data_IF_785529796430
#
_entry.id   IF_785529796430
#
_cell.length_a   1.000
_cell.length_b   1.000
_cell.length_c   1.000
_cell.angle_alpha   90.00
_cell.angle_beta   90.00
_cell.angle_gamma   90.00
#
_symmetry.space_group_name_H-M   'P 1'
#
loop_
_entity.id
_entity.type
_entity.pdbx_description
1 polymer ?
#
# COMPACT_ATOMS: atom_id res chain seq x y z
N UNK A 1 27.86 14.12 -26.49
CA UNK A 1 27.32 14.47 -24.91
C UNK A 1 28.77 13.59 -24.37
N UNK A 2 28.60 13.95 -22.70
CA UNK A 2 29.63 13.36 -21.75
C UNK A 2 28.69 12.96 -21.02
N UNK A 3 28.33 10.98 -21.05
CA UNK A 3 27.22 10.48 -20.90
C UNK A 3 27.07 10.31 -18.66
N UNK A 4 27.96 10.99 -18.37
CA UNK A 4 27.64 11.62 -16.92
C UNK A 4 26.84 12.55 -16.28
N UNK A 5 26.50 13.90 -17.67
CA UNK A 5 25.72 14.53 -17.32
C UNK A 5 24.53 14.16 -17.45
N UNK A 6 23.96 12.80 -17.83
CA UNK A 6 22.43 11.81 -17.92
C UNK A 6 22.30 11.69 -16.80
N UNK A 7 23.56 10.55 -16.12
CA UNK A 7 23.25 9.30 -15.10
C UNK A 7 22.95 10.38 -13.84
N UNK A 8 23.75 11.76 -13.69
CA UNK A 8 23.84 12.37 -12.39
C UNK A 8 22.32 13.00 -12.20
N UNK A 9 21.93 13.73 -13.04
CA UNK A 9 20.44 14.33 -12.89
C UNK A 9 19.45 13.13 -12.98
N UNK A 10 19.69 12.44 -13.65
CA UNK A 10 18.69 10.64 -13.66
C UNK A 10 18.31 10.92 -11.91
N UNK A 11 19.89 9.92 -11.36
CA UNK A 11 20.06 9.76 -9.87
C UNK A 11 19.17 10.52 -9.50
N UNK A 12 19.23 12.19 -8.83
CA UNK A 12 18.34 12.93 -8.55
C UNK A 12 16.90 12.44 -8.84
N UNK A 13 16.67 12.79 -10.21
CA UNK A 13 15.07 12.23 -10.33
C UNK A 13 14.37 10.68 -10.14
N UNK A 14 15.19 9.85 -9.92
CA UNK A 14 14.75 8.98 -9.05
C UNK A 14 14.89 9.11 -7.66
N UNK A 15 15.16 9.99 -7.33
CA UNK A 15 15.24 10.32 -5.50
C UNK A 15 14.04 10.77 -5.43
N UNK A 16 13.80 12.17 -6.10
CA UNK A 16 12.54 12.81 -6.03
C UNK A 16 11.25 11.70 -6.30
N UNK A 17 11.44 11.07 -7.20
CA UNK A 17 10.29 10.69 -7.69
C UNK A 17 9.73 9.37 -6.99
N UNK A 18 10.54 8.36 -5.91
CA UNK A 18 10.62 7.79 -4.80
C UNK A 18 9.34 8.17 -3.88
N UNK A 19 9.04 9.55 -4.02
CA UNK A 19 8.67 10.14 -2.62
C UNK A 19 7.16 10.61 -3.75
N UNK A 20 6.95 10.92 -4.44
CA UNK A 20 5.80 10.41 -5.42
C UNK A 20 5.02 9.48 -5.64
N UNK A 21 3.59 9.45 -5.86
CA UNK A 21 2.72 8.47 -5.65
C UNK A 21 3.07 7.61 -7.03
N UNK A 22 3.52 6.31 -6.68
CA UNK A 22 3.61 5.40 -7.46
C UNK A 22 2.49 4.07 -7.76
N UNK A 23 1.45 4.30 -6.87
CA UNK A 23 0.09 3.81 -6.77
C UNK A 23 -1.28 4.39 -6.42
N UNK A 24 -2.30 4.30 -6.97
CA UNK A 24 -3.36 4.92 -6.22
C UNK A 24 -4.37 3.50 -6.71
N UNK A 25 -4.68 3.15 -5.17
CA UNK A 25 -5.43 1.47 -4.69
C UNK A 25 -7.07 2.97 -4.50
N UNK A 26 -8.23 1.95 -5.99
CA UNK A 26 -9.67 2.20 -5.77
C UNK A 26 -10.01 0.89 -5.49
N UNK A 27 -11.45 0.88 -4.83
CA UNK A 27 -12.12 -0.27 -4.60
C UNK A 27 -13.65 -0.12 -5.47
N UNK A 28 -14.08 -0.82 -6.19
CA UNK A 28 -15.36 -0.33 -6.88
C UNK A 28 -15.78 1.14 -7.41
N UNK A 29 -14.32 1.88 -8.33
CA UNK A 29 -14.51 3.34 -8.40
C UNK A 29 -14.55 4.70 -7.22
N UNK A 30 -13.77 3.88 -6.19
CA UNK A 30 -13.68 4.83 -4.94
C UNK A 30 -12.54 4.92 -4.44
N UNK A 31 -11.86 6.20 -4.26
CA UNK A 31 -10.42 5.80 -4.20
C UNK A 31 -10.23 6.32 -2.87
N UNK A 32 -9.36 4.92 -2.51
CA UNK A 32 -8.66 4.83 -0.64
C UNK A 32 -8.50 5.72 -0.76
N UNK A 33 -6.52 5.28 -1.32
CA UNK A 33 -5.66 6.43 -0.92
C UNK A 33 -4.49 6.38 -2.13
N UNK A 34 -3.60 7.48 -2.02
CA UNK A 34 -2.36 7.24 -3.14
C UNK A 34 -1.23 6.84 -2.23
N UNK A 35 -0.49 5.91 -2.57
CA UNK A 35 1.07 5.22 -2.45
C UNK A 35 1.99 6.01 -2.55
N UNK A 36 3.05 6.40 -1.94
CA UNK A 36 4.60 6.58 -2.73
C UNK A 36 5.51 5.30 -2.67
N UNK A 37 6.35 5.37 -3.42
CA UNK A 37 7.26 4.37 -3.49
C UNK A 37 8.10 4.07 -1.81
N UNK A 38 7.68 5.87 -0.54
CA UNK A 38 8.28 5.13 0.45
C UNK A 38 7.29 4.59 1.18
N UNK A 39 6.27 5.04 1.10
CA UNK A 39 4.70 4.49 1.63
C UNK A 39 5.17 3.26 1.32
N UNK A 40 5.07 2.25 0.34
CA UNK A 40 5.13 0.94 -0.02
C UNK A 40 6.29 0.28 0.88
N UNK A 41 7.59 1.28 1.12
CA UNK A 41 8.50 0.55 1.64
C UNK A 41 8.48 0.57 3.13
N UNK A 42 8.30 1.10 4.04
CA UNK A 42 7.34 1.43 5.36
C UNK A 42 6.47 0.09 5.67
N UNK A 43 5.53 0.29 4.82
CA UNK A 43 3.92 -0.20 4.75
C UNK A 43 3.32 0.48 5.87
N UNK A 44 3.53 1.95 5.08
CA UNK A 44 2.49 2.91 5.87
C UNK A 44 1.18 2.46 6.35
N UNK A 45 0.62 2.33 7.90
CA UNK A 45 -1.06 1.78 7.96
C UNK A 45 -1.88 2.71 7.74
N UNK A 46 -2.69 1.86 6.62
CA UNK A 46 -4.20 2.29 6.29
C UNK A 46 -4.78 3.18 7.33
N UNK A 47 -4.46 3.53 8.53
CA UNK A 47 -5.55 3.95 9.39
C UNK A 47 -5.50 5.53 9.87
N UNK A 48 -4.59 6.50 9.19
CA UNK A 48 -4.72 7.35 9.48
C UNK A 48 -6.27 7.96 8.52
N UNK A 49 -6.59 7.38 7.28
CA UNK A 49 -7.32 8.03 6.78
C UNK A 49 -8.87 7.22 6.76
N UNK A 50 -8.30 5.75 7.08
CA UNK A 50 -9.95 5.09 7.39
C UNK A 50 -10.08 5.39 8.95
N UNK A 51 -9.69 5.24 9.96
CA UNK A 51 -9.70 5.95 11.14
C UNK A 51 -10.96 7.66 11.10
N UNK A 52 -10.81 8.35 9.99
CA UNK A 52 -12.22 8.85 9.91
C UNK A 52 -13.42 8.66 9.39
N UNK A 53 -13.47 7.65 8.36
CA UNK A 53 -14.63 6.98 7.98
C UNK A 53 -15.21 5.76 8.82
N UNK A 54 -14.06 5.41 8.92
CA UNK A 54 -14.90 3.80 10.45
C UNK A 54 -15.75 2.51 9.31
N UNK A 55 -14.79 2.56 8.02
CA UNK A 55 -15.43 1.61 6.70
C UNK A 55 -14.29 0.73 7.37
N UNK A 56 -13.22 0.55 7.20
CA UNK A 56 -12.15 -0.41 7.53
C UNK A 56 -11.69 -0.69 8.72
N UNK A 57 -11.35 -1.81 8.97
CA UNK A 57 -10.38 -2.29 10.20
C UNK A 57 -8.95 -1.89 10.07
N UNK A 58 -8.37 -1.78 11.37
CA UNK A 58 -7.09 -0.97 11.32
C UNK A 58 -6.19 -1.95 10.63
N UNK A 59 -5.86 -2.51 9.53
CA UNK A 59 -5.04 -3.43 8.36
C UNK A 59 -3.54 -2.73 8.63
N UNK A 60 -2.33 -3.06 9.62
CA UNK A 60 -1.08 -2.65 8.96
C UNK A 60 -0.86 -3.48 7.08
N UNK A 61 -0.50 -2.43 6.05
CA UNK A 61 0.20 -3.32 5.21
C UNK A 61 1.81 -3.64 5.53
N UNK A 62 1.59 -4.67 4.92
CA UNK A 62 2.94 -5.65 5.33
C UNK A 62 3.86 -4.32 3.90
N UNK A 63 4.97 -3.41 4.74
CA UNK A 63 6.02 -3.03 3.96
C UNK A 63 6.97 -3.68 3.24
N UNK A 64 7.34 -3.61 1.83
CA UNK A 64 8.37 -4.25 1.18
C UNK A 64 9.43 -3.41 1.32
N UNK A 65 10.54 -3.40 2.44
CA UNK A 65 11.67 -3.19 2.74
C UNK A 65 12.27 -2.85 1.55
N UNK A 66 12.56 -4.36 0.59
CA UNK A 66 13.65 -4.51 -0.24
C UNK A 66 12.99 -3.09 -1.46
N UNK A 67 11.91 -2.10 -1.29
CA UNK A 67 11.61 -1.20 -2.32
C UNK A 67 12.95 -0.28 -1.86
N UNK A 68 13.66 -0.35 -0.55
CA UNK A 68 14.46 0.70 -0.20
C UNK A 68 15.40 0.84 -1.21
N UNK A 69 15.94 -0.57 -2.09
CA UNK A 69 16.60 -0.64 -3.13
C UNK A 69 16.94 0.91 -4.01
N UNK A 70 15.65 1.59 -4.28
CA UNK A 70 15.72 2.45 -5.29
C UNK A 70 16.47 3.59 -4.41
N UNK A 71 16.09 4.06 -3.63
CA UNK A 71 16.90 5.49 -3.26
C UNK A 71 18.25 4.95 -3.02
N UNK A 72 18.79 3.84 -2.66
CA UNK A 72 19.84 3.95 -2.35
C UNK A 72 21.11 3.78 -3.46
N UNK A 73 20.40 3.17 -4.64
CA UNK A 73 21.12 2.84 -5.41
C UNK A 73 21.12 4.72 -6.55
N UNK A 74 20.39 4.84 -6.30
CA UNK A 74 19.94 6.62 -6.84
C UNK A 74 20.92 7.26 -5.98
N UNK A 75 21.31 6.77 -4.88
CA UNK A 75 22.27 7.54 -3.45
C UNK A 75 24.03 7.11 -3.92
N UNK A 76 24.16 6.15 -4.60
CA UNK A 76 25.16 5.06 -4.98
C UNK A 76 25.72 5.40 -6.42
N UNK A 77 24.65 5.99 -7.46
CA UNK A 77 25.01 6.54 -8.52
C UNK A 77 25.79 8.17 -8.24
N UNK A 78 24.73 8.69 -7.59
CA UNK A 78 25.29 9.93 -7.36
C UNK A 78 26.34 10.39 -7.00
N UNK A 79 26.99 9.34 -5.50
CA UNK A 79 28.52 8.91 -5.03
C UNK A 79 29.63 9.03 -6.31
N UNK A 80 29.18 7.81 -7.19
CA UNK A 80 29.74 7.75 -8.65
C UNK A 80 29.82 8.77 -9.44
N UNK A 81 28.83 9.80 -9.47
CA UNK A 81 28.91 10.75 -10.32
C UNK A 81 29.59 11.83 -9.48
N UNK A 82 29.63 12.11 -8.49
CA UNK A 82 30.68 13.21 -7.83
C UNK A 82 32.34 12.45 -7.89
N UNK A 83 32.43 11.40 -7.68
CA UNK A 83 33.34 10.95 -7.76
C UNK A 83 34.28 10.56 -9.13
N UNK A 84 33.83 10.73 -10.41
CA UNK A 84 33.99 11.09 -11.57
C UNK A 84 34.04 12.38 -11.74
N UNK A 85 33.35 13.15 -11.12
CA UNK A 85 33.68 15.09 -11.53
C UNK A 85 35.16 15.40 -10.77
N UNK A 86 34.92 14.77 -9.38
CA UNK A 86 36.14 15.04 -8.99
C UNK A 86 37.70 14.37 -9.14
N UNK A 87 37.45 13.49 -10.18
CA UNK A 87 38.89 13.39 -10.50
C UNK A 87 38.68 12.14 -12.07
N UNK A 88 38.87 12.61 -12.97
CA UNK A 88 39.04 12.47 -14.30
C UNK A 88 39.43 10.36 -14.38
N UNK A 89 40.59 10.45 -13.79
CA UNK A 89 41.04 9.23 -13.24
C UNK A 89 40.31 7.79 -13.01
N UNK A 90 39.17 8.50 -12.03
CA UNK A 90 38.12 7.15 -11.97
C UNK A 90 37.00 6.97 -12.80
N UNK A 91 36.35 8.26 -13.69
CA UNK A 91 35.34 8.31 -14.21
C UNK A 91 35.14 7.20 -15.13
N UNK A 92 35.89 6.21 -15.54
CA UNK A 92 35.55 4.79 -16.43
C UNK A 92 35.06 3.76 -14.77
N UNK A 93 35.99 3.75 -14.30
CA UNK A 93 35.07 2.89 -12.59
C UNK A 93 34.25 3.12 -12.51
N UNK A 94 33.68 4.79 -12.41
CA UNK A 94 32.20 5.62 -11.75
C UNK A 94 31.13 4.51 -12.41
N UNK A 95 31.78 5.09 -14.34
CA UNK A 95 30.52 4.40 -15.38
C UNK A 95 30.46 3.28 -15.10
N UNK A 96 30.79 2.43 -14.84
CA UNK A 96 31.11 0.33 -14.53
C UNK A 96 30.17 0.69 -13.10
N UNK A 97 30.26 1.47 -11.93
CA UNK A 97 29.53 1.27 -11.12
C UNK A 97 28.25 1.74 -10.96
N UNK A 98 27.74 3.07 -11.66
CA UNK A 98 26.71 3.11 -12.53
C UNK A 98 26.42 2.53 -12.91
N UNK A 99 26.23 1.85 -14.06
CA UNK A 99 25.66 0.92 -14.26
C UNK A 99 25.30 -0.77 -14.34
N UNK A 100 26.30 -0.96 -13.21
CA UNK A 100 26.04 -1.79 -12.22
C UNK A 100 24.64 -1.27 -11.34
N UNK A 101 24.81 -1.02 -10.79
CA UNK A 101 24.17 0.04 -9.87
C UNK A 101 22.06 0.14 -10.52
N UNK A 102 22.38 0.65 -11.75
CA UNK A 102 21.03 0.77 -12.13
C UNK A 102 20.43 -0.40 -12.83
N UNK A 103 21.62 -1.46 -13.39
CA UNK A 103 20.64 -2.66 -13.88
C UNK A 103 20.07 -3.39 -13.01
N UNK A 104 20.78 -3.32 -11.44
CA UNK A 104 20.79 -4.20 -10.48
C UNK A 104 19.39 -3.62 -9.69
N UNK A 105 18.41 -2.21 -10.06
CA UNK A 105 17.13 -1.96 -9.35
C UNK A 105 16.39 -2.37 -10.36
N UNK A 106 16.55 -2.23 -11.58
CA UNK A 106 15.85 -2.24 -13.25
C UNK A 106 15.28 -4.57 -12.56
N UNK A 107 16.52 -4.81 -12.21
CA UNK A 107 16.36 -6.28 -11.89
C UNK A 107 15.74 -6.45 -10.75
N UNK A 108 15.70 -5.94 -9.98
CA UNK A 108 15.17 -6.17 -8.29
C UNK A 108 13.39 -5.74 -8.92
N UNK A 109 13.07 -4.51 -9.62
CA UNK A 109 11.85 -3.83 -9.66
C UNK A 109 11.36 -4.87 -10.24
N UNK A 110 12.16 -5.62 -11.76
CA UNK A 110 11.41 -6.35 -12.48
C UNK A 110 10.77 -7.97 -11.96
N UNK A 111 11.69 -8.36 -10.79
CA UNK A 111 11.21 -9.43 -9.87
C UNK A 111 10.28 -9.20 -9.21
N UNK A 112 10.25 -7.98 -8.43
CA UNK A 112 9.27 -7.79 -8.10
C UNK A 112 8.01 -7.34 -8.65
N UNK A 113 7.93 -6.64 -9.28
CA UNK A 113 6.59 -6.68 -10.78
C UNK A 113 6.01 -8.04 -11.10
N UNK A 114 7.38 -8.95 -11.51
CA UNK A 114 6.18 -10.44 -11.58
C UNK A 114 5.99 -10.71 -10.56
N UNK A 115 6.37 -11.14 -9.40
CA UNK A 115 5.62 -11.30 -8.16
C UNK A 115 3.99 -10.65 -8.28
N UNK A 116 4.41 -9.17 -7.89
CA UNK A 116 2.79 -8.65 -8.12
C UNK A 116 1.83 -8.94 -9.04
N UNK A 117 2.62 -9.52 -10.50
CA UNK A 117 1.52 -9.92 -11.60
C UNK A 117 0.89 -11.24 -11.31
N UNK A 118 1.49 -12.23 -10.57
CA UNK A 118 0.81 -13.23 -10.01
C UNK A 118 -0.02 -13.18 -8.90
N UNK A 119 -0.67 -12.33 -8.21
CA UNK A 119 -1.97 -12.13 -7.78
C UNK A 119 -2.95 -11.40 -7.79
N UNK A 120 -3.81 -12.02 -7.89
CA UNK A 120 -5.34 -11.78 -8.78
C UNK A 120 -6.09 -11.32 -7.00
N UNK A 121 -5.26 -9.93 -7.19
CA UNK A 121 -6.45 -9.43 -6.33
C UNK A 121 -7.66 -8.59 -6.90
N UNK A 122 -8.60 -9.89 -6.77
CA UNK A 122 -9.84 -9.38 -7.65
C UNK A 122 -11.24 -8.48 -6.80
N UNK A 123 -10.62 -7.42 -6.05
CA UNK A 123 -11.57 -6.30 -4.90
C UNK A 123 -10.68 -4.82 -5.54
N UNK A 124 -9.44 -4.75 -5.82
CA UNK A 124 -9.08 -3.28 -5.63
C UNK A 124 -8.50 -3.05 -6.90
N UNK A 125 -8.78 -2.24 -7.45
CA UNK A 125 -8.30 -1.80 -9.16
C UNK A 125 -7.45 -1.11 -8.54
N UNK A 126 -5.43 -1.23 -8.77
CA UNK A 126 -4.63 -0.53 -8.75
C UNK A 126 -4.22 0.26 -10.16
N UNK A 127 -4.46 1.56 -10.27
CA UNK A 127 -3.78 2.08 -10.66
C UNK A 127 -2.37 2.62 -10.71
N UNK A 128 -1.67 2.53 -11.48
CA UNK A 128 -0.19 2.63 -11.86
C UNK A 128 -0.06 4.30 -11.87
N UNK A 129 0.86 5.08 -11.17
CA UNK A 129 0.77 6.54 -10.64
C UNK A 129 2.22 7.14 -11.58
N UNK A 130 2.20 7.90 -12.50
CA UNK A 130 3.51 8.74 -13.13
C UNK A 130 4.93 8.02 -12.11
N UNK A 131 5.27 8.58 -11.12
CA UNK A 131 6.44 8.82 -10.07
C UNK A 131 6.31 7.39 -10.28
N UNK A 132 6.17 6.12 -10.23
CA UNK A 132 6.61 4.68 -10.59
C UNK A 132 7.12 4.96 -11.95
N UNK A 133 6.33 4.96 -13.12
CA UNK A 133 6.93 4.97 -14.42
C UNK A 133 8.40 5.75 -14.68
N UNK A 134 7.83 7.22 -14.11
CA UNK A 134 9.26 7.89 -13.69
C UNK A 134 10.89 7.31 -13.14
N UNK A 135 10.29 6.78 -12.29
CA UNK A 135 11.32 6.09 -11.62
C UNK A 135 11.90 4.47 -12.31
N UNK A 136 11.41 3.95 -13.10
CA UNK A 136 11.90 3.11 -13.98
C UNK A 136 12.61 4.08 -14.67
N UNK A 137 12.08 4.91 -15.97
CA UNK A 137 12.65 5.94 -16.88
C UNK A 137 14.06 6.11 -15.94
N UNK A 138 14.15 6.64 -14.83
CA UNK A 138 15.26 7.36 -14.00
C UNK A 138 16.56 6.53 -14.26
N UNK A 139 15.81 5.04 -13.41
CA UNK A 139 16.71 4.17 -13.74
C UNK A 139 17.62 3.64 -14.99
N UNK A 140 16.63 3.37 -15.98
CA UNK A 140 17.02 3.18 -17.42
C UNK A 140 17.77 4.34 -17.89
N UNK A 141 17.30 5.39 -17.54
CA UNK A 141 18.37 6.74 -18.03
C UNK A 141 19.63 6.59 -17.69
N UNK A 142 19.68 6.03 -15.96
CA UNK A 142 21.49 5.87 -15.72
C UNK A 142 21.85 4.73 -16.12
N UNK A 143 21.55 3.81 -16.37
CA UNK A 143 22.22 2.81 -17.19
C UNK A 143 22.35 3.34 -18.58
N UNK A 144 21.77 3.71 -19.42
CA UNK A 144 21.93 4.72 -20.67
C UNK A 144 23.17 6.05 -21.12
N UNK A 145 22.99 6.52 -19.96
CA UNK A 145 24.07 7.08 -19.61
C UNK A 145 25.78 6.80 -19.14
N UNK A 146 25.30 5.44 -18.18
CA UNK A 146 26.82 5.21 -17.90
C UNK A 146 27.20 4.32 -19.31
N UNK A 147 26.34 3.98 -19.88
CA UNK A 147 26.46 3.23 -21.30
C UNK A 147 27.57 4.04 -22.57
N UNK A 148 26.97 5.30 -22.27
CA UNK A 148 27.30 6.44 -23.07
C UNK A 148 28.62 6.98 -22.76
N UNK A 149 28.83 7.50 -21.60
CA UNK A 149 30.28 7.62 -21.04
C UNK A 149 31.49 6.49 -21.04
N UNK A 150 30.85 4.88 -21.44
CA UNK A 150 31.82 3.73 -21.84
C UNK A 150 32.00 4.13 -23.34
N UNK A 151 31.04 3.91 -24.09
CA UNK A 151 31.00 3.84 -25.62
C UNK A 151 31.79 5.19 -26.32
N UNK A 152 31.78 6.24 -25.70
CA UNK A 152 31.62 7.35 -26.37
C UNK A 152 32.91 8.25 -25.23
N UNK A 153 33.86 7.94 -25.01
CA UNK A 153 34.45 8.58 -24.28
C UNK A 153 35.50 9.80 -24.74
N UNK A 154 34.78 11.21 -24.81
CA UNK A 154 35.62 12.68 -25.63
C UNK A 154 34.82 13.16 -26.80
N UNK A 155 34.63 11.92 -27.76
CA UNK A 155 33.57 12.69 -28.89
C UNK A 155 33.00 13.38 -28.56
N UNK A 156 33.18 14.74 -28.98
CA UNK A 156 32.31 15.76 -29.06
C UNK A 156 31.72 15.80 -30.75
N UNK A 157 30.77 15.72 -31.50
CA UNK A 157 30.26 16.35 -32.24
C UNK A 157 29.80 18.01 -32.10
N UNK A 158 29.95 18.82 -33.19
CA UNK A 158 29.58 20.37 -32.71
C UNK A 158 28.01 20.08 -33.38
N UNK A 159 27.45 20.50 -32.62
CA UNK A 159 26.03 20.76 -32.87
C UNK A 159 25.11 21.84 -31.35
N UNK A 160 24.39 23.00 -31.85
CA UNK A 160 23.64 23.57 -31.51
C UNK A 160 24.42 25.24 -30.79
N UNK A 161 25.03 25.72 -31.94
CA UNK A 161 24.92 27.35 -31.41
C UNK A 161 23.75 28.20 -32.29
N UNK A 162 22.65 28.23 -31.29
CA UNK A 162 21.93 28.95 -32.09
C UNK A 162 22.15 30.08 -31.04
N UNK A 163 23.21 30.81 -31.99
CA UNK A 163 23.74 32.36 -31.27
C UNK A 163 23.56 32.65 -32.29
N UNK A 164 22.54 34.37 -32.97
CA UNK A 164 22.53 34.89 -33.95
C UNK A 164 23.59 35.73 -33.85
N UNK A 165 25.41 35.72 -34.39
CA UNK A 165 26.49 36.46 -34.37
C UNK A 165 26.59 36.91 -35.62
N UNK A 166 26.27 38.04 -35.94
CA UNK A 166 26.71 38.64 -37.83
C UNK A 166 28.38 38.91 -37.43
N UNK A 167 29.22 37.62 -38.42
CA UNK A 167 30.44 38.27 -39.00
C UNK A 167 30.71 39.38 -39.81
N UNK A 168 31.64 40.05 -39.47
CA UNK A 168 31.96 41.33 -40.16
C UNK A 168 32.48 40.96 -41.34
N UNK A 169 32.22 41.74 -42.27
CA UNK A 169 32.69 41.50 -43.49
C UNK A 169 34.00 42.43 -43.65
N UNK A 170 35.43 41.60 -44.05
CA UNK A 170 36.59 42.60 -44.42
C UNK A 170 36.20 43.24 -46.00
N UNK A 171 36.48 44.55 -46.06
CA UNK A 171 36.78 45.10 -46.64
C UNK A 171 38.05 46.40 -46.95
N UNK A 172 38.64 46.07 -47.76
CA UNK A 172 39.52 47.20 -48.07
C UNK A 172 39.74 48.61 -48.15
N UNK A 173 40.87 49.28 -47.68
CA UNK A 173 40.40 51.00 -47.69
C UNK A 173 40.83 51.76 -49.02
N UNK A 174 40.44 52.78 -49.40
CA UNK A 174 40.77 53.37 -50.39
C UNK A 174 41.79 54.21 -49.73
N UNK A 175 43.13 55.32 -50.50
CA UNK A 175 43.65 55.77 -50.02
C UNK A 175 43.50 57.57 -49.69
N UNK A 176 43.59 58.32 -49.36
CA UNK A 176 43.58 60.07 -49.46
C UNK A 176 44.20 60.35 -47.80
N UNK A 177 44.90 61.72 -48.19
CA UNK A 177 45.86 62.07 -47.40
C UNK A 177 45.93 63.33 -46.23
N UNK A 178 47.06 63.16 -45.59
CA UNK A 178 47.32 64.25 -45.06
C UNK A 178 46.28 65.60 -44.09
N UNK A 179 46.36 65.65 -43.20
CA UNK A 179 46.73 66.83 -42.33
C UNK A 179 47.31 66.95 -40.69
N UNK A 180 47.25 67.44 -39.97
CA UNK A 180 47.52 67.50 -38.69
C UNK A 180 46.88 68.71 -37.64
N UNK A 181 47.47 68.85 -36.97
CA UNK A 181 47.22 68.71 -35.57
C UNK A 181 46.25 69.45 -34.28
N UNK A 182 46.35 68.89 -33.18
CA UNK A 182 45.69 69.88 -31.71
C UNK A 182 44.71 70.10 -31.06
N UNK A 183 44.15 70.56 -30.13
CA UNK A 183 43.49 69.75 -28.63
C UNK A 183 42.93 70.33 -27.89
N UNK A 184 42.47 70.97 -26.62
CA UNK A 184 42.08 69.52 -25.92
C UNK A 184 40.81 69.85 -25.24
N UNK A 185 40.38 69.27 -24.14
CA UNK A 185 39.63 69.61 -22.74
C UNK A 185 38.00 69.81 -22.71
N UNK A 186 37.36 69.77 -21.22
CA UNK A 186 37.22 69.02 -20.54
C UNK A 186 36.07 68.87 -19.55
N UNK A 187 36.06 67.70 -18.85
CA UNK A 187 35.28 67.56 -17.61
C UNK A 187 34.17 68.54 -17.20
N UNK A 188 32.64 67.66 -16.61
CA UNK A 188 31.74 67.85 -15.53
C UNK A 188 31.27 66.56 -15.48
N UNK A 189 31.05 65.78 -14.41
CA UNK A 189 30.34 66.44 -12.70
C UNK A 189 28.85 66.99 -13.15
N UNK A 190 27.84 66.62 -12.47
CA UNK A 190 27.62 66.79 -10.97
C UNK A 190 26.45 65.55 -10.91
N UNK A 191 25.59 65.69 -9.65
CA UNK A 191 24.70 65.44 -8.77
C UNK A 191 23.22 64.98 -9.56
N UNK A 192 22.50 64.34 -8.63
CA UNK A 192 21.53 64.38 -7.35
C UNK A 192 20.45 63.36 -7.24
N UNK A 193 20.13 63.37 -5.68
CA UNK A 193 18.59 63.09 -4.90
C UNK A 193 17.93 61.91 -5.19
N UNK A 194 17.11 61.28 -5.19
CA UNK A 194 16.38 61.17 -3.88
C UNK A 194 14.84 62.22 -4.07
N UNK A 195 13.95 61.82 -3.55
CA UNK A 195 13.03 60.68 -2.74
C UNK A 195 11.32 60.62 -2.83
N UNK A 196 10.44 59.36 -2.42
CA UNK A 196 9.70 59.22 -1.43
C UNK A 196 8.51 58.29 -1.83
N UNK A 197 8.45 57.09 -1.19
CA UNK A 197 7.66 57.03 0.19
C UNK A 197 5.96 56.52 -0.17
N UNK A 198 5.46 55.94 0.04
CA UNK A 198 4.41 55.99 1.43
C UNK A 198 3.62 54.81 1.68
N UNK A 199 2.20 54.34 2.59
CA UNK A 199 1.74 53.51 3.43
C UNK A 199 0.56 54.34 4.50
N UNK A 200 -0.33 53.51 5.10
CA UNK A 200 -0.71 52.14 5.09
C UNK A 200 -2.60 52.01 4.99
N UNK A 201 -3.39 51.58 5.43
CA UNK A 201 -3.36 51.58 6.88
C UNK A 201 -3.74 50.66 7.36
N UNK A 202 -5.35 50.41 7.66
CA UNK A 202 -5.81 49.46 9.00
C UNK A 202 -6.89 49.02 9.27
N UNK A 203 -6.90 47.18 9.44
CA UNK A 203 -7.87 46.91 10.60
C UNK A 203 -9.31 47.01 10.59
N UNK A 204 -10.36 45.80 10.73
CA UNK A 204 -11.63 45.63 11.80
C UNK A 204 -11.25 44.02 12.30
N UNK A 205 -11.96 43.78 13.38
CA UNK A 205 -12.25 42.35 14.11
C UNK A 205 -12.81 42.27 15.45
N UNK A 206 -13.70 41.82 16.04
CA UNK A 206 -14.60 40.69 15.97
C UNK A 206 -16.03 40.29 16.21
N UNK A 207 -16.72 39.61 15.77
CA UNK A 207 -18.09 39.20 16.65
C UNK A 207 -18.18 37.64 17.03
N UNK A 208 -18.61 37.38 17.90
CA UNK A 208 -18.75 35.74 18.72
C UNK A 208 -20.05 35.81 19.11
N UNK A 209 -20.67 34.83 18.94
CA UNK A 209 -21.86 34.29 19.38
C UNK A 209 -22.57 32.97 19.54
N UNK A 210 -22.27 32.20 21.29
CA UNK A 210 -22.98 31.14 21.57
C UNK A 210 -24.17 31.18 22.51
N UNK A 211 -24.67 30.43 23.91
CA UNK A 211 -25.67 29.84 23.03
C UNK A 211 -26.74 29.44 24.11
N UNK A 212 -28.40 28.91 22.98
CA UNK A 212 -29.35 28.83 23.88
C UNK A 212 -30.29 27.82 23.72
N UNK A 213 -30.32 26.73 24.87
CA UNK A 213 -30.68 25.26 24.63
C UNK A 213 -32.34 25.40 24.63
N UNK A 214 -33.32 24.17 25.38
CA UNK A 214 -34.45 24.14 24.91
C UNK A 214 -35.68 24.55 25.14
N UNK A 215 -36.69 24.34 24.41
CA UNK A 215 -37.87 24.58 24.94
C UNK A 215 -39.10 22.99 24.74
N UNK A 216 -40.06 22.98 25.72
CA UNK A 216 -40.49 21.61 25.89
C UNK A 216 -42.12 21.93 25.02
N UNK A 217 -43.01 20.63 24.13
CA UNK A 217 -44.02 20.74 24.11
C UNK A 217 -44.62 19.28 24.77
N UNK A 218 -44.97 19.30 25.54
CA UNK A 218 -45.87 17.82 26.25
C UNK A 218 -47.04 17.80 25.55
N UNK A 219 -47.51 16.74 25.40
CA UNK A 219 -49.03 16.17 24.90
C UNK A 219 -49.68 14.92 25.63
N UNK A 220 -49.61 15.17 27.20
CA UNK A 220 -50.83 14.43 27.79
C UNK A 220 -51.15 12.83 27.07
N UNK A 221 -51.69 11.64 28.18
CA UNK A 221 -52.57 11.06 28.59
C UNK A 221 -52.74 9.93 27.31
N UNK A 222 -53.20 8.57 28.22
CA UNK A 222 -53.44 8.26 29.49
C UNK A 222 -53.15 6.24 29.89
N UNK A 223 -52.73 6.26 30.85
CA UNK A 223 -52.62 4.90 31.20
C UNK A 223 -53.69 4.02 31.62
N UNK A 224 -53.25 2.51 31.55
CA UNK A 224 -54.60 1.59 32.20
C UNK A 224 -53.69 1.03 32.94
N UNK A 225 -54.51 1.05 34.49
CA UNK A 225 -53.66 0.84 35.72
C UNK A 225 -54.59 -0.86 35.68
N UNK A 226 -54.09 -2.26 36.26
CA UNK A 226 -54.54 -3.11 36.90
C UNK A 226 -53.79 -3.38 38.40
N UNK A 227 -54.22 -2.42 39.36
CA UNK A 227 -54.18 -2.54 40.60
C UNK A 227 -54.14 -4.15 41.17
N UNK A 228 -53.77 -5.06 41.69
CA UNK A 228 -53.68 -5.08 43.30
C UNK A 228 -55.02 -5.86 43.56
N UNK A 229 -54.51 -6.58 45.11
CA UNK A 229 -53.23 -6.87 45.93
C UNK A 229 -53.08 -8.11 46.26
N UNK A 230 -53.05 -8.78 47.51
CA UNK A 230 -51.69 -9.00 48.20
C UNK A 230 -51.87 -10.54 48.55
N UNK A 231 -50.83 -11.04 49.38
CA UNK A 231 -51.13 -10.80 51.14
C UNK A 231 -49.55 -11.67 51.20
N UNK A 232 -48.92 -11.08 52.67
CA UNK A 232 -48.32 -11.48 53.67
C UNK A 232 -47.32 -12.74 53.36
N UNK A 233 -45.70 -12.30 53.51
CA UNK A 233 -45.05 -12.11 54.61
C UNK A 233 -44.67 -13.96 55.56
N UNK A 234 -43.17 -13.62 55.71
CA UNK A 234 -42.42 -14.78 56.72
C UNK A 234 -42.56 -16.29 56.36
N UNK A 235 -41.55 -16.97 56.49
CA UNK A 235 -40.74 -17.58 56.79
C UNK A 235 -39.40 -17.97 56.03
N UNK A 236 -37.94 -18.15 57.21
CA UNK A 236 -36.62 -18.39 56.73
C UNK A 236 -37.01 -19.81 57.00
N UNK A 237 -36.50 -20.37 55.72
CA UNK A 237 -35.80 -21.83 55.44
C UNK A 237 -35.12 -21.94 54.89
N UNK A 238 -33.62 -22.09 55.44
CA UNK A 238 -32.14 -22.98 54.52
C UNK A 238 -32.29 -24.42 54.23
N UNK A 239 -32.75 -25.12 53.24
CA UNK A 239 -32.79 -26.23 52.58
C UNK A 239 -31.38 -27.01 52.21
N UNK A 240 -30.72 -27.61 53.96
CA UNK A 240 -29.70 -28.29 53.91
C UNK A 240 -29.48 -29.35 52.76
N UNK A 241 -28.87 -29.75 51.66
CA UNK A 241 -28.67 -31.01 50.72
C UNK A 241 -28.25 -32.22 51.71
N UNK A 242 -28.95 -32.91 51.35
CA UNK A 242 -28.37 -34.21 51.93
C UNK A 242 -27.10 -35.11 51.44
N UNK A 243 -25.99 -35.70 52.20
CA UNK A 243 -24.70 -35.82 52.27
C UNK A 243 -24.51 -36.70 51.32
N UNK A 244 -24.42 -36.61 50.23
CA UNK A 244 -23.77 -38.13 49.12
C UNK A 244 -22.90 -39.12 49.65
N UNK A 245 -22.58 -40.56 49.62
CA UNK A 245 -21.75 -41.17 50.16
C UNK A 245 -20.38 -40.96 49.40
N UNK A 246 -19.43 -41.37 49.88
CA UNK A 246 -18.20 -41.16 49.58
C UNK A 246 -18.30 -42.38 48.26
N UNK A 247 -18.61 -42.23 46.90
CA UNK A 247 -18.27 -43.57 46.08
C UNK A 247 -16.94 -43.34 45.86
N UNK A 248 -16.40 -44.57 45.61
CA UNK A 248 -14.65 -44.77 45.91
C UNK A 248 -13.81 -44.28 44.26
N UNK A 249 -12.46 -43.70 44.96
CA UNK A 249 -11.61 -43.64 43.71
C UNK A 249 -11.39 -44.03 42.72
N UNK A 250 -12.20 -43.76 41.36
CA UNK A 250 -12.28 -44.57 40.01
C UNK A 250 -10.71 -44.15 39.86
N UNK A 251 -10.00 -44.88 39.58
CA UNK A 251 -8.80 -44.80 38.91
C UNK A 251 -8.50 -44.72 37.98
N UNK A 252 -7.78 -43.37 37.63
CA UNK A 252 -7.67 -42.38 36.35
C UNK A 252 -6.35 -42.97 35.66
N UNK A 253 -6.77 -43.75 35.00
CA UNK A 253 -6.06 -43.85 33.61
C UNK A 253 -6.10 -42.73 32.51
N UNK A 254 -4.96 -42.19 32.94
CA UNK A 254 -4.68 -41.00 31.85
C UNK A 254 -4.62 -41.50 30.39
N UNK A 255 -5.36 -41.63 29.82
CA UNK A 255 -5.43 -42.23 28.23
C UNK A 255 -4.57 -40.70 27.41
N UNK A 256 -3.50 -40.62 27.45
CA UNK A 256 -2.76 -39.66 26.66
C UNK A 256 -3.38 -39.21 25.22
N UNK A 257 -4.51 -38.65 25.39
CA UNK A 257 -5.17 -38.41 24.51
C UNK A 257 -4.14 -37.13 23.64
N UNK A 258 -3.67 -37.20 22.54
CA UNK A 258 -2.92 -35.90 21.57
C UNK A 258 -3.95 -34.42 21.83
N UNK A 259 -3.85 -33.62 22.78
CA UNK A 259 -4.36 -32.36 22.03
C UNK A 259 -4.53 -32.02 20.41
N UNK A 260 -5.56 -31.48 20.45
CA UNK A 260 -6.36 -31.70 18.89
C UNK A 260 -5.31 -30.82 17.99
N UNK A 261 -5.25 -31.72 16.84
CA UNK A 261 -4.76 -30.12 16.05
C UNK A 261 -5.18 -28.98 15.69
N UNK A 262 -4.57 -27.58 15.95
CA UNK A 262 -5.03 -26.71 16.58
C UNK A 262 -5.43 -26.24 14.51
N UNK A 263 -7.04 -26.44 13.81
CA UNK A 263 -6.90 -26.00 12.86
C UNK A 263 -7.91 -24.98 12.37
N UNK A 264 -7.43 -23.64 11.25
CA UNK A 264 -8.57 -22.64 11.53
C UNK A 264 -8.84 -22.77 9.70
N UNK A 265 -10.01 -21.97 9.47
CA UNK A 265 -10.49 -22.02 8.44
C UNK A 265 -10.43 -20.43 8.11
N UNK A 266 -9.68 -19.90 6.78
CA UNK A 266 -9.29 -18.40 6.26
C UNK A 266 -10.22 -18.43 5.45
N UNK A 267 -10.76 -17.09 5.52
CA UNK A 267 -11.92 -16.80 3.85
C UNK A 267 -10.27 -15.91 3.37
N UNK A 268 -10.50 -16.33 2.07
CA UNK A 268 -9.52 -15.66 1.30
C UNK A 268 -9.77 -15.05 -0.43
N UNK A 269 -11.59 -14.77 -0.58
CA UNK A 269 -11.84 -14.22 -1.49
C UNK A 269 -13.71 -13.58 -1.00
N UNK A 270 -13.87 -12.53 -1.07
CA UNK A 270 -15.09 -12.70 -0.54
C UNK A 270 -15.20 -11.24 0.08
N UNK A 271 -16.87 -10.83 0.79
CA UNK A 271 -16.82 -9.60 2.00
C UNK A 271 -16.41 -9.93 3.68
N UNK A 272 -15.50 -10.93 3.36
CA UNK A 272 -14.92 -11.38 4.62
C UNK A 272 -13.42 -11.83 4.99
N UNK A 273 -12.90 -11.60 3.90
CA UNK A 273 -11.30 -12.10 3.60
C UNK A 273 -10.59 -11.24 4.82
N UNK A 274 -9.38 -12.39 4.89
CA UNK A 274 -8.97 -12.14 6.02
C UNK A 274 -9.28 -13.06 7.32
N UNK A 275 -10.63 -13.12 7.43
CA UNK A 275 -11.63 -13.71 8.98
C UNK A 275 -11.12 -14.99 8.64
N UNK A 276 -10.51 -15.58 10.05
CA UNK A 276 -10.28 -16.84 10.66
C UNK A 276 -11.30 -17.42 11.48
N UNK A 277 -11.77 -18.50 11.20
CA UNK A 277 -12.84 -19.63 12.23
C UNK A 277 -11.91 -20.69 12.56
N UNK A 278 -12.10 -20.71 14.16
CA UNK A 278 -11.60 -21.87 14.56
C UNK A 278 -12.44 -23.31 14.00
N UNK A 279 -11.62 -24.44 13.54
CA UNK A 279 -12.27 -25.41 12.61
C UNK A 279 -12.64 -26.67 13.98
N UNK A 280 -14.17 -26.76 14.31
CA UNK A 280 -14.40 -27.31 15.07
C UNK A 280 -15.60 -28.54 14.55
N UNK A 281 -15.67 -29.84 15.10
CA UNK A 281 -16.94 -30.79 15.13
C UNK A 281 -18.50 -30.14 14.72
N UNK A 282 -19.06 -30.49 13.64
CA UNK A 282 -20.05 -29.84 13.12
C UNK A 282 -20.62 -28.14 13.11
N UNK A 283 -18.99 -27.52 12.66
CA UNK A 283 -19.06 -26.05 12.34
C UNK A 283 -19.55 -26.05 11.12
N UNK A 284 -20.94 -25.19 10.89
CA UNK A 284 -21.61 -25.15 9.71
C UNK A 284 -21.34 -23.99 8.91
N UNK A 285 -21.66 -23.62 7.62
CA UNK A 285 -21.16 -22.84 6.41
C UNK A 285 -22.14 -22.56 5.44
N UNK A 286 -22.54 -21.65 5.64
CA UNK A 286 -23.57 -21.30 4.58
C UNK A 286 -24.19 -19.35 4.68
N UNK A 287 -25.30 -19.32 3.67
CA UNK A 287 -25.26 -17.33 3.71
C UNK A 287 -26.17 -17.54 4.59
N UNK A 288 -26.93 -17.95 5.25
CA UNK A 288 -27.83 -18.31 6.69
C UNK A 288 -27.43 -17.73 7.32
N UNK A 289 -27.67 -15.95 8.59
CA UNK A 289 -27.26 -16.10 9.56
C UNK A 289 -27.37 -17.36 10.59
N UNK A 290 -27.78 -18.34 10.41
CA UNK A 290 -28.04 -19.55 11.67
C UNK A 290 -26.85 -20.30 11.27
N UNK A 291 -25.98 -20.39 10.58
CA UNK A 291 -24.55 -20.64 10.28
C UNK A 291 -23.64 -19.95 10.91
N UNK A 292 -22.57 -20.85 11.52
CA UNK A 292 -21.03 -20.18 12.35
C UNK A 292 -20.32 -19.88 11.66
N UNK A 293 -20.18 -20.41 10.25
CA UNK A 293 -19.86 -19.19 9.49
C UNK A 293 -21.39 -18.33 8.02
N UNK A 294 -21.59 -17.77 8.33
CA UNK A 294 -22.37 -16.93 7.67
C UNK A 294 -21.56 -16.12 6.81
N UNK A 295 -21.62 -16.79 5.44
CA UNK A 295 -21.11 -16.18 4.12
C UNK A 295 -22.12 -15.43 3.46
N UNK A 296 -21.37 -14.07 3.18
CA UNK A 296 -22.44 -12.83 2.37
C UNK A 296 -22.54 -13.08 1.17
N UNK A 297 -22.85 -14.22 0.35
CA UNK A 297 -22.62 -14.66 -1.45
C UNK A 297 -23.70 -14.98 -1.57
N UNK A 298 -24.66 -14.60 -2.86
CA UNK A 298 -25.85 -15.07 -3.31
C UNK A 298 -25.32 -16.09 -4.14
N UNK A 299 -24.16 -16.86 -4.17
CA UNK A 299 -23.56 -18.08 -4.85
C UNK A 299 -23.80 -19.48 -3.81
N UNK A 300 -24.22 -18.88 -2.36
CA UNK A 300 -24.02 -19.67 -1.70
C UNK A 300 -25.43 -19.95 -1.39
N UNK A 301 -25.67 -21.55 -0.91
CA UNK A 301 -27.03 -21.80 -0.37
C UNK A 301 -27.03 -21.34 1.12
N UNK A 302 -28.36 -21.07 1.98
CA UNK A 302 -28.40 -21.17 3.08
C UNK A 302 -27.87 -21.41 3.61
N UNK A 303 -27.90 -23.25 3.94
CA UNK A 303 -26.99 -24.16 4.10
C UNK A 303 -26.26 -24.65 2.94
N UNK A 304 -24.79 -24.71 3.15
CA UNK A 304 -24.29 -25.20 2.37
C UNK A 304 -22.96 -26.02 2.53
N UNK A 305 -22.48 -26.06 4.00
CA UNK A 305 -21.58 -27.01 4.03
C UNK A 305 -21.45 -27.47 5.63
N UNK A 306 -20.84 -28.32 6.05
CA UNK A 306 -20.88 -28.38 7.47
C UNK A 306 -19.35 -29.54 7.70
N UNK A 307 -18.34 -28.63 8.41
CA UNK A 307 -17.11 -30.03 8.89
C UNK A 307 -17.51 -31.01 9.92
N UNK A 308 -16.90 -32.25 9.59
CA UNK A 308 -16.66 -32.87 10.51
C UNK A 308 -15.56 -33.17 10.90
N UNK A 309 -14.98 -33.25 12.36
CA UNK A 309 -14.16 -34.04 12.69
C UNK A 309 -14.04 -35.55 13.46
N UNK A 310 -13.16 -36.64 12.47
CA UNK A 310 -13.31 -37.79 12.62
C UNK A 310 -11.99 -38.60 12.66
N UNK A 311 -11.52 -39.22 13.43
CA UNK A 311 -10.09 -39.98 13.27
C UNK A 311 -9.33 -38.89 13.42
N UNK A 312 -9.31 -37.79 13.87
CA UNK A 312 -7.83 -37.11 13.70
C UNK A 312 -7.95 -36.05 12.76
N UNK A 313 -9.25 -36.67 11.56
CA UNK A 313 -9.40 -35.90 10.38
C UNK A 313 -10.33 -34.74 10.23
N UNK A 314 -10.03 -33.78 9.41
CA UNK A 314 -11.43 -32.69 9.46
C UNK A 314 -12.14 -32.92 8.15
N UNK A 315 -13.07 -33.13 7.69
CA UNK A 315 -13.89 -32.85 6.58
C UNK A 315 -15.15 -32.41 6.57
N UNK A 316 -15.15 -31.43 4.99
CA UNK A 316 -16.37 -30.70 4.73
C UNK A 316 -17.13 -31.74 3.91
N UNK A 317 -18.56 -31.43 4.23
CA UNK A 317 -19.56 -32.28 3.85
C UNK A 317 -20.31 -31.31 2.92
N UNK A 318 -20.61 -31.29 1.30
CA UNK A 318 -21.56 -30.51 0.99
C UNK A 318 -23.27 -31.08 1.17
N UNK A 319 -23.65 -30.02 1.22
CA UNK A 319 -25.65 -30.17 1.65
C UNK A 319 -26.36 -30.10 0.74
N UNK A 320 -26.10 -30.79 -0.29
CA UNK A 320 -26.42 -30.39 -1.89
C UNK A 320 -26.78 -29.04 -2.41
N UNK A 321 -25.74 -28.48 -2.07
CA UNK A 321 -25.42 -26.78 -2.33
C UNK A 321 -25.90 -26.64 -4.32
N UNK A 322 -26.10 -25.87 -4.24
CA UNK A 322 -26.71 -25.64 -5.85
C UNK A 322 -25.20 -24.96 -6.94
N UNK A 323 -24.28 -24.71 -5.98
CA UNK A 323 -22.85 -24.51 -7.15
C UNK A 323 -21.99 -25.94 -6.94
N UNK A 324 -22.07 -26.08 -5.34
CA UNK A 324 -21.05 -26.99 -5.17
C UNK A 324 -20.17 -26.53 -4.05
N UNK A 325 -19.79 -27.36 -3.22
CA UNK A 325 -18.32 -26.98 -3.26
C UNK A 325 -17.36 -27.58 -4.00
N UNK A 326 -16.48 -26.76 -4.34
CA UNK A 326 -15.07 -27.62 -5.37
C UNK A 326 -13.65 -27.15 -4.18
N UNK A 327 -12.74 -28.13 -4.86
CA UNK A 327 -11.34 -28.30 -3.90
C UNK A 327 -10.67 -27.53 -5.46
N UNK A 328 -9.68 -27.15 -4.73
CA UNK A 328 -8.41 -26.89 -5.92
C UNK A 328 -7.48 -27.97 -5.78
N UNK A 329 -6.94 -28.37 -6.66
CA UNK A 329 -6.63 -29.53 -7.04
C UNK A 329 -5.11 -28.85 -7.88
N UNK A 330 -3.64 -28.75 -7.04
CA UNK A 330 -2.20 -28.16 -7.44
C UNK A 330 -1.59 -29.11 -8.63
N UNK A 331 -2.11 -30.06 -8.80
CA UNK A 331 -1.49 -31.19 -9.63
C UNK A 331 -1.93 -30.66 -10.75
N UNK A 332 -3.57 -30.66 -11.47
CA UNK A 332 -3.92 -30.12 -12.50
C UNK A 332 -4.46 -28.53 -12.62
N UNK A 333 -4.53 -28.13 -11.04
CA UNK A 333 -4.54 -26.31 -11.68
C UNK A 333 -5.73 -26.37 -11.36
N UNK A 334 -7.01 -26.98 -11.67
CA UNK A 334 -8.35 -27.07 -11.78
C UNK A 334 -9.50 -27.04 -10.65
N UNK A 335 -10.44 -26.57 -10.63
CA UNK A 335 -11.39 -26.85 -9.71
C UNK A 335 -12.34 -27.82 -9.75
N UNK A 336 -12.07 -28.82 -8.65
CA UNK A 336 -13.22 -30.07 -8.73
C UNK A 336 -14.21 -29.94 -7.94
N UNK A 337 -15.39 -29.91 -8.58
CA UNK A 337 -16.85 -30.62 -7.28
C UNK A 337 -16.64 -31.36 -6.56
N UNK A 338 -16.68 -31.31 -5.38
CA UNK A 338 -16.85 -32.76 -4.85
C UNK A 338 -17.90 -32.82 -3.25
N UNK A 339 -18.45 -33.74 -3.27
CA UNK A 339 -19.55 -33.55 -2.21
C UNK A 339 -18.59 -33.98 -0.61
N UNK A 340 -17.46 -34.45 -0.92
CA UNK A 340 -16.80 -34.66 0.50
C UNK A 340 -15.37 -34.05 -0.13
N UNK A 341 -14.67 -33.48 1.39
CA UNK A 341 -13.44 -32.73 0.89
C UNK A 341 -12.64 -33.25 2.46
N UNK A 342 -11.75 -33.82 2.44
CA UNK A 342 -11.05 -33.89 3.35
C UNK A 342 -9.88 -32.57 3.61
N UNK A 343 -9.98 -32.09 4.94
CA UNK A 343 -9.19 -30.67 4.86
C UNK A 343 -8.14 -30.90 5.73
N UNK A 344 -7.07 -30.91 4.62
CA UNK A 344 -5.47 -30.98 5.15
C UNK A 344 -4.62 -29.35 5.04
N UNK A 345 -3.80 -29.19 5.58
CA UNK A 345 -2.74 -27.49 5.57
C UNK A 345 -2.86 -27.51 3.80
N UNK A 346 -3.13 -26.09 4.01
CA UNK A 346 -3.32 -24.95 2.93
C UNK A 346 -4.16 -25.85 1.85
N UNK A 347 -5.21 -26.66 2.23
CA UNK A 347 -6.39 -26.84 1.08
C UNK A 347 -7.15 -25.68 0.91
N UNK A 348 -7.55 -25.45 -0.56
CA UNK A 348 -8.18 -24.10 -0.80
C UNK A 348 -9.47 -24.68 -1.26
N UNK A 349 -10.75 -24.39 -0.68
CA UNK A 349 -12.33 -24.75 -0.80
C UNK A 349 -12.83 -23.67 -1.63
N UNK A 350 -13.65 -23.76 -2.64
CA UNK A 350 -14.45 -22.36 -2.96
C UNK A 350 -15.95 -22.96 -2.51
N UNK A 351 -16.89 -21.68 -2.42
CA UNK A 351 -17.76 -22.23 -2.26
C UNK A 351 -18.68 -20.89 -2.72
N UNK A 352 -19.28 -21.31 -4.16
CA UNK A 352 -20.07 -19.87 -4.75
C UNK A 352 -18.57 -18.94 -4.89
N UNK A 353 -18.95 -17.84 -4.90
CA UNK A 353 -17.40 -17.33 -4.66
C UNK A 353 -16.20 -16.78 -4.21
N UNK A 354 -16.66 -16.85 -2.57
CA UNK A 354 -15.78 -17.21 -1.34
C UNK A 354 -14.67 -18.28 -1.75
N UNK A 355 -13.72 -18.08 -1.25
CA UNK A 355 -12.25 -19.04 -1.24
C UNK A 355 -12.31 -19.26 -0.10
N UNK A 356 -11.87 -20.36 0.70
CA UNK A 356 -11.39 -20.45 1.66
C UNK A 356 -10.20 -21.56 1.83
N UNK A 357 -9.43 -21.45 2.83
CA UNK A 357 -7.72 -21.99 3.04
C UNK A 357 -8.00 -22.59 4.56
N UNK A 358 -7.14 -23.88 4.43
CA UNK A 358 -7.66 -24.79 5.71
C UNK A 358 -5.95 -24.45 6.09
N UNK A 359 -5.92 -24.02 7.54
CA UNK A 359 -4.40 -24.08 7.93
C UNK A 359 -4.73 -25.05 8.94
N UNK A 360 -3.58 -25.56 8.90
CA UNK A 360 -3.39 -26.78 10.44
C UNK A 360 -2.06 -26.88 11.34
N UNK A 361 -2.02 -26.14 12.46
CA UNK A 361 -0.74 -26.19 12.95
C UNK A 361 -1.03 -27.36 14.27
N UNK A 362 0.29 -28.49 13.33
CA UNK A 362 0.17 -29.62 14.03
C UNK A 362 1.19 -29.45 15.99
N UNK A 363 0.16 -30.15 16.51
CA UNK A 363 0.64 -30.43 18.12
C UNK A 363 1.26 -31.03 18.53
#
# INVERSE_FOLDING_TARGET
>A
MKGRFISGPAALLVLFLFFLPWVSVSCNGLPIGEFSGFDLALGSKLVDLAGQTGLIAPGTLSGDQLLFIMPLIALIVLGFFILAVANQKTAKVAAWGSMIAGLSGILVFLLRWLQLSDSDTMFFEITIQPGLWGTVLGLLLIVIGSIVELLLPGKTAVATTLNTSVAPQIHAPPPQPYSSPSPPQPNKRLDERATFKDTPPEAYKPVQAQPIPPTIMESEVHPTLLEGEPVDSAAKTVVEMPPVPPHQAAKTEVLAAKPPPIAWLVIRSGQLDGQRFSLQDGLSIGRDTACDIMLPDTAVSNQHASVSFRNDQYTLHDHNSTNGCLCFQPKTTEWVKMEQIQLQDNTKIKLGRTILEVIIVPS
#
